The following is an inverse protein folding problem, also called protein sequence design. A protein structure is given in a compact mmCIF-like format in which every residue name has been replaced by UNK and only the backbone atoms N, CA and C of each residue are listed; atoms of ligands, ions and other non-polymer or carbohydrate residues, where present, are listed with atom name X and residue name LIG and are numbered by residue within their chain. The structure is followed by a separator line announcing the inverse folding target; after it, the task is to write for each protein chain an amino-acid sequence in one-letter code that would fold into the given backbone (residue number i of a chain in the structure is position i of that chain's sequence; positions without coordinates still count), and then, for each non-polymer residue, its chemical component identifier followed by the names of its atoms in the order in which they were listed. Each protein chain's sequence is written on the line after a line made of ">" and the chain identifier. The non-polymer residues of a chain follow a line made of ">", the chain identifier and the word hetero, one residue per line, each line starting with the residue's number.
data_IF_412857437661
#
_entry.id   IF_412857437661
#
_cell.length_a   1.000
_cell.length_b   1.000
_cell.length_c   1.000
_cell.angle_alpha   90.00
_cell.angle_beta   90.00
_cell.angle_gamma   90.00
#
_symmetry.space_group_name_H-M   'P 1'
#
loop_
_entity.id
_entity.type
_entity.pdbx_description
1 polymer ?
#
# COMPACT_ATOMS: atom_id res chain seq x y z
N UNK A 1 -5.08 -28.61 19.25
CA UNK A 1 -5.99 -27.62 18.75
C UNK A 1 -6.21 -26.66 20.50
N UNK A 2 -6.30 -27.23 21.00
CA UNK A 2 -6.08 -26.12 22.42
C UNK A 2 -5.31 -24.89 22.40
N UNK A 3 -3.80 -25.57 22.09
CA UNK A 3 -2.90 -24.19 22.31
C UNK A 3 -2.74 -23.20 21.28
N UNK A 4 -3.95 -23.53 20.04
CA UNK A 4 -4.29 -22.39 19.00
C UNK A 4 -5.11 -21.54 19.55
N UNK A 5 -6.21 -21.94 20.08
CA UNK A 5 -6.94 -21.53 20.29
C UNK A 5 -6.49 -20.69 21.58
N UNK A 6 -5.93 -20.92 22.70
CA UNK A 6 -4.99 -20.33 23.78
C UNK A 6 -4.73 -19.16 23.34
N UNK A 7 -3.85 -19.86 22.33
CA UNK A 7 -2.78 -18.24 21.22
C UNK A 7 -4.03 -17.39 20.89
N UNK A 8 -4.82 -17.74 20.00
CA UNK A 8 -6.11 -16.81 19.61
C UNK A 8 -6.84 -16.02 20.47
N UNK A 9 -6.69 -16.26 21.44
CA UNK A 9 -7.51 -15.55 22.54
C UNK A 9 -6.68 -14.34 23.58
N UNK A 10 -5.47 -15.24 23.73
CA UNK A 10 -4.57 -14.08 24.24
C UNK A 10 -4.40 -13.46 22.97
N UNK A 11 -4.24 -13.01 21.78
CA UNK A 11 -3.92 -12.11 21.25
C UNK A 11 -5.18 -11.35 20.76
N UNK A 12 -6.23 -11.62 20.84
CA UNK A 12 -7.71 -11.27 20.70
C UNK A 12 -7.80 -9.80 22.10
N UNK A 13 -7.62 -10.63 23.19
CA UNK A 13 -7.29 -9.78 24.50
C UNK A 13 -6.28 -8.65 24.18
N UNK A 14 -5.35 -9.03 24.09
CA UNK A 14 -4.00 -7.92 23.71
C UNK A 14 -4.58 -6.96 22.63
N UNK A 15 -5.48 -7.15 21.31
CA UNK A 15 -5.73 -6.25 20.68
C UNK A 15 -7.02 -5.56 21.46
N UNK A 16 -7.45 -5.77 22.47
CA UNK A 16 -8.60 -5.29 22.80
C UNK A 16 -9.94 -5.47 22.15
N UNK A 17 -10.10 -6.36 21.58
CA UNK A 17 -10.78 -7.27 20.42
C UNK A 17 -10.96 -6.37 19.42
N UNK A 18 -10.20 -4.87 19.30
CA UNK A 18 -10.20 -4.42 17.58
C UNK A 18 -9.30 -5.26 16.73
N UNK A 19 -10.22 -5.88 15.74
CA UNK A 19 -9.34 -6.57 14.92
C UNK A 19 -9.73 -5.06 13.38
N UNK A 20 -10.06 -4.00 13.31
CA UNK A 20 -10.36 -2.57 12.71
C UNK A 20 -9.31 -1.69 12.70
N UNK A 21 -8.04 -2.30 12.32
CA UNK A 21 -7.10 -1.71 12.19
C UNK A 21 -6.90 -1.50 10.71
N UNK A 22 -6.28 -0.31 10.11
CA UNK A 22 -5.85 -0.28 8.99
C UNK A 22 -4.39 -1.07 8.44
N UNK A 23 -4.54 -1.60 7.49
CA UNK A 23 -3.11 -2.59 6.75
C UNK A 23 -3.10 -1.39 5.63
N UNK A 24 -0.89 -2.33 5.64
CA UNK A 24 -0.68 -1.47 4.22
C UNK A 24 -1.10 -2.03 2.84
N UNK A 25 -1.62 -2.58 3.10
CA UNK A 25 -2.95 -3.03 1.82
C UNK A 25 -4.17 -2.59 1.95
N UNK A 26 -4.50 -1.83 3.12
CA UNK A 26 -5.73 -0.83 2.68
C UNK A 26 -5.12 0.89 1.96
N UNK A 27 -4.46 1.00 2.63
CA UNK A 27 -3.51 2.19 1.54
C UNK A 27 -2.65 1.76 0.50
N UNK A 28 -2.65 0.67 0.43
CA UNK A 28 -2.04 0.47 -1.46
C UNK A 28 -3.40 0.37 -2.59
N UNK A 29 -4.59 -0.09 -1.87
CA UNK A 29 -5.93 0.02 -2.51
C UNK A 29 -6.02 1.40 -2.47
N UNK A 30 -6.50 2.53 -1.57
CA UNK A 30 -6.79 3.52 -1.77
C UNK A 30 -5.68 4.66 -2.53
N UNK A 31 -4.70 4.39 -2.36
CA UNK A 31 -3.36 4.89 -3.07
C UNK A 31 -3.68 4.22 -4.55
N UNK A 32 -3.53 3.33 -4.72
CA UNK A 32 -3.41 2.68 -6.28
C UNK A 32 -4.72 3.72 -7.13
N UNK A 33 -5.95 3.18 -6.43
CA UNK A 33 -7.13 4.38 -6.86
C UNK A 33 -6.66 5.67 -7.27
N UNK A 34 -6.53 5.96 -5.95
CA UNK A 34 -6.48 7.45 -5.93
C UNK A 34 -5.57 7.96 -7.40
N UNK A 35 -4.52 7.07 -7.46
CA UNK A 35 -3.75 7.43 -9.28
C UNK A 35 -4.12 7.16 -10.07
N UNK A 36 -4.84 5.74 -10.14
CA UNK A 36 -5.37 5.39 -11.51
C UNK A 36 -6.97 6.10 -11.74
N UNK A 37 -7.68 6.77 -10.61
CA UNK A 37 -8.91 7.50 -11.18
C UNK A 37 -8.31 9.20 -11.86
N UNK A 38 -7.38 9.74 -10.75
CA UNK A 38 -7.08 11.23 -11.35
C UNK A 38 -6.23 10.77 -12.73
N UNK A 39 -5.10 10.05 -13.10
CA UNK A 39 -4.17 10.17 -13.95
C UNK A 39 -4.83 9.16 -15.07
N UNK A 40 -5.70 8.53 -15.42
CA UNK A 40 -6.17 7.29 -16.39
C UNK A 40 -5.29 7.68 -17.74
N UNK A 41 -4.64 8.56 -18.18
CA UNK A 41 -4.05 8.03 -19.64
C UNK A 41 -2.61 8.16 -18.90
N UNK A 42 -2.46 8.01 -17.84
CA UNK A 42 -0.69 7.29 -17.57
C UNK A 42 -0.73 5.58 -17.22
N UNK A 43 -2.07 4.82 -17.43
CA UNK A 43 -2.28 3.38 -17.32
C UNK A 43 -1.91 3.04 -18.62
N UNK A 44 -1.75 3.71 -19.67
CA UNK A 44 -1.08 3.01 -21.18
C UNK A 44 0.06 2.77 -21.05
N UNK A 45 0.89 3.88 -20.25
CA UNK A 45 2.54 4.15 -20.26
C UNK A 45 2.61 2.61 -19.52
N UNK A 46 2.15 2.27 -18.32
CA UNK A 46 2.41 0.85 -18.01
C UNK A 46 2.66 -0.41 -18.78
N UNK A 47 3.63 -1.01 -18.83
CA UNK A 47 4.00 -2.06 -19.82
C UNK A 47 3.03 -4.12 -19.21
N UNK A 48 2.17 -3.31 -18.32
CA UNK A 48 0.98 -4.26 -17.89
C UNK A 48 -0.37 -3.66 -17.71
N UNK A 49 -0.96 -3.82 -19.02
CA UNK A 49 -2.27 -3.14 -19.59
C UNK A 49 -3.15 -3.52 -18.69
N UNK A 50 -3.27 -3.96 -17.32
CA UNK A 50 -4.23 -4.46 -16.36
C UNK A 50 -4.39 -3.83 -15.35
N UNK A 51 -5.53 -2.50 -14.57
CA UNK A 51 -5.19 -1.90 -13.41
C UNK A 51 -5.15 -3.67 -11.87
N UNK A 52 -5.87 -4.53 -12.15
CA UNK A 52 -5.40 -5.68 -11.44
C UNK A 52 -4.44 -6.45 -11.39
N UNK A 53 -3.75 -6.22 -12.75
CA UNK A 53 -2.08 -6.97 -12.52
C UNK A 53 -1.55 -5.81 -11.87
N UNK A 54 -1.22 -4.95 -12.42
CA UNK A 54 -0.62 -3.82 -11.18
C UNK A 54 -0.84 -3.91 -10.05
N UNK A 55 -2.26 -3.87 -9.55
CA UNK A 55 -1.96 -3.94 -8.25
C UNK A 55 -1.57 -5.33 -7.72
N UNK A 56 -1.67 -6.31 -8.23
CA UNK A 56 -0.84 -7.56 -7.79
C UNK A 56 0.73 -7.68 -7.94
N UNK A 57 1.32 -7.14 -8.87
CA UNK A 57 2.68 -6.46 -8.53
C UNK A 57 3.07 -5.90 -7.49
N UNK A 58 2.38 -4.55 -6.92
CA UNK A 58 2.61 -3.91 -6.24
C UNK A 58 2.22 -4.65 -4.65
N UNK A 59 1.32 -5.22 -4.93
CA UNK A 59 0.94 -6.13 -3.49
C UNK A 59 2.07 -7.39 -3.33
N UNK A 60 2.66 -7.74 -4.10
CA UNK A 60 3.72 -8.82 -3.76
C UNK A 60 5.23 -8.09 -3.35
N UNK A 61 5.07 -6.99 -4.28
CA UNK A 61 6.37 -6.33 -3.66
C UNK A 61 6.49 -5.38 -2.11
N UNK A 62 4.81 -5.18 -1.85
CA UNK A 62 4.50 -5.08 -0.47
C UNK A 62 4.79 -6.01 0.82
N UNK A 63 4.14 -7.24 0.39
CA UNK A 63 4.01 -8.61 1.22
C UNK A 63 5.83 -8.62 1.48
N UNK A 64 6.67 -8.82 0.38
CA UNK A 64 8.12 -8.59 0.35
C UNK A 64 8.84 -8.20 1.72
N UNK A 65 8.31 -6.31 0.96
CA UNK A 65 8.76 -5.15 2.25
C UNK A 65 8.26 -6.00 3.81
N UNK A 66 7.61 -6.14 4.03
CA UNK A 66 6.76 -6.56 4.98
C UNK A 66 7.06 -7.59 5.48
N UNK A 67 7.96 -8.43 5.18
CA UNK A 67 8.71 -9.48 5.43
C UNK A 67 10.34 -9.23 6.08
N UNK A 68 10.64 -7.53 6.08
CA UNK A 68 11.46 -7.42 6.32
C UNK A 68 11.60 -6.64 7.55
N UNK A 69 12.31 -6.82 8.62
CA UNK A 69 12.25 -6.43 10.02
C UNK A 69 12.63 -4.90 9.58
N UNK A 70 13.95 -4.69 9.23
CA UNK A 70 14.09 -3.05 8.84
C UNK A 70 13.28 -2.41 7.79
N UNK A 71 12.20 -3.21 7.47
CA UNK A 71 10.91 -2.45 6.90
C UNK A 71 10.07 -2.14 7.87
N UNK A 72 9.73 -3.22 8.40
CA UNK A 72 8.65 -2.74 9.08
C UNK A 72 8.05 -2.24 10.27
N UNK A 73 9.26 -1.65 10.69
CA UNK A 73 9.73 -0.58 11.95
C UNK A 73 8.93 1.18 11.40
N UNK A 74 8.03 0.94 9.71
CA UNK A 74 8.15 2.81 9.23
C UNK A 74 6.19 2.44 9.09
N UNK A 75 5.46 3.10 9.24
CA UNK A 75 4.22 3.68 9.11
C UNK A 75 3.84 2.69 7.56
N UNK A 76 2.97 1.60 7.73
CA UNK A 76 2.14 1.24 6.48
C UNK A 76 1.82 1.76 5.04
N UNK A 77 1.16 3.11 5.88
CA UNK A 77 0.80 3.90 4.25
C UNK A 77 2.30 4.39 3.85
N UNK A 78 3.58 4.80 4.88
CA UNK A 78 4.68 5.19 4.18
C UNK A 78 5.61 4.14 3.31
N UNK A 79 5.24 2.91 3.78
CA UNK A 79 6.09 2.11 2.53
C UNK A 79 5.58 1.81 1.67
N UNK A 80 3.96 1.93 1.69
CA UNK A 80 2.79 1.79 0.47
C UNK A 80 3.14 3.28 -0.72
N UNK A 81 3.25 4.64 0.13
CA UNK A 81 3.84 5.39 -0.57
C UNK A 81 5.10 5.67 -1.42
N UNK A 82 6.08 4.90 -0.82
CA UNK A 82 7.15 4.83 -1.28
C UNK A 82 7.07 3.78 -2.66
N UNK A 83 6.13 2.25 -2.65
CA UNK A 83 6.40 1.38 -3.55
C UNK A 83 5.37 2.15 -4.99
N UNK A 84 4.83 3.04 -4.66
CA UNK A 84 4.14 3.34 -5.61
C UNK A 84 4.84 4.37 -6.09
N UNK A 85 5.62 5.58 -5.33
CA UNK A 85 6.33 6.89 -6.18
C UNK A 85 7.78 5.81 -6.59
N UNK A 86 7.97 4.75 -6.47
CA UNK A 86 9.20 4.16 -7.31
C UNK A 86 8.77 3.52 -8.95
N UNK A 87 7.48 3.17 -8.67
CA UNK A 87 6.85 2.54 -9.97
C UNK A 87 6.21 3.76 -10.73
N UNK A 88 5.84 4.91 -10.33
CA UNK A 88 5.59 5.87 -10.65
C UNK A 88 6.98 6.86 -11.59
N UNK A 89 7.89 6.51 -10.71
CA UNK A 89 9.07 7.43 -11.36
C UNK A 89 9.55 6.22 -12.41
N UNK A 90 9.55 5.02 -11.92
CA UNK A 90 9.98 4.09 -13.41
C UNK A 90 9.41 3.97 -14.76
N UNK A 91 8.11 4.40 -14.30
CA UNK A 91 7.00 4.22 -15.30
C UNK A 91 6.42 5.69 -16.37
N UNK A 92 7.00 6.73 -15.96
CA UNK A 92 5.99 7.80 -16.23
C UNK A 92 7.33 9.17 -16.25
N UNK A 93 7.11 9.44 -17.88
CA UNK A 93 7.98 10.24 -17.62
C UNK A 93 7.30 11.73 -17.06
N UNK A 94 7.98 12.66 -16.71
CA UNK A 94 7.08 13.83 -15.66
C UNK A 94 6.40 13.41 -14.41
N UNK A 95 6.83 12.53 -13.53
CA UNK A 95 6.03 11.69 -12.40
C UNK A 95 6.28 12.93 -11.37
N UNK A 96 7.22 13.51 -11.44
CA UNK A 96 6.98 14.98 -10.11
C UNK A 96 5.76 15.63 -9.54
N UNK A 97 4.80 15.83 -10.95
CA UNK A 97 3.37 16.42 -10.45
C UNK A 97 2.88 15.35 -9.75
N UNK A 98 2.41 14.42 -10.11
CA UNK A 98 2.12 13.36 -10.20
C UNK A 98 1.87 12.59 -8.45
N UNK A 99 3.09 12.92 -7.89
CA UNK A 99 3.62 12.22 -6.97
C UNK A 99 3.65 13.09 -5.54
N UNK A 100 3.31 14.75 -6.13
CA UNK A 100 3.64 15.58 -5.37
C UNK A 100 2.06 15.91 -4.92
N UNK A 101 0.93 15.55 -6.61
CA UNK A 101 -0.11 15.49 -6.01
C UNK A 101 -1.27 14.76 -4.94
N UNK A 102 -0.22 13.24 -5.08
CA UNK A 102 -0.87 12.07 -4.69
C UNK A 102 -0.33 12.24 -3.16
N UNK A 103 0.95 12.75 -2.98
CA UNK A 103 1.88 13.50 -1.37
C UNK A 103 0.91 14.09 -0.37
N UNK A 104 -0.25 15.42 -1.42
CA UNK A 104 -0.93 16.40 -0.68
C UNK A 104 -1.92 15.42 -0.29
N UNK A 105 -2.87 15.12 -0.97
CA UNK A 105 -4.07 14.47 -1.22
C UNK A 105 -4.18 13.40 -0.17
N UNK A 106 -2.82 12.39 0.00
CA UNK A 106 -2.52 11.24 1.04
C UNK A 106 -2.34 12.31 2.41
N UNK A 107 -2.06 13.42 2.76
CA UNK A 107 -2.06 14.46 3.97
C UNK A 107 -3.11 15.16 4.13
N UNK A 108 -4.11 15.10 3.47
CA UNK A 108 -5.30 16.43 4.01
C UNK A 108 -5.99 15.77 4.34
N UNK A 109 -5.45 14.55 5.76
CA UNK A 109 -6.28 14.40 6.75
C UNK A 109 -5.55 13.60 7.89
N UNK A 110 -4.31 14.41 8.11
CA UNK A 110 -3.43 14.04 9.04
C UNK A 110 -3.56 14.95 10.36
#
# INVERSE_FOLDING_TARGET
>A
PAQILRMERITLEKLQWDLYTATPMDFLNIFHAMVVSQWPHLLPTVPQRKPSLHVALLTRQLQHWMASHQLVQFKGSTLVLVIITLELERLIPGWLPVTTDLLKKAQVGS
#
